data_IF_288361725502
#
_entry.id   IF_288361725502
#
_cell.length_a   1.000
_cell.length_b   1.000
_cell.length_c   1.000
_cell.angle_alpha   90.00
_cell.angle_beta   90.00
_cell.angle_gamma   90.00
#
_symmetry.space_group_name_H-M   'P 1'
#
loop_
_entity.id
_entity.type
_entity.pdbx_description
1 polymer ?
#
# COMPACT_ATOMS: atom_id res chain seq x y z
N UNK A 1 -14.26 3.40 -15.12
CA UNK A 1 -13.61 3.21 -13.75
C UNK A 1 -13.16 4.50 -13.12
N UNK A 2 -13.90 4.04 -11.87
CA UNK A 2 -14.34 5.35 -11.13
C UNK A 2 -13.46 5.66 -10.20
N UNK A 3 -13.95 7.06 -9.16
CA UNK A 3 -13.02 7.63 -8.44
C UNK A 3 -12.83 7.08 -7.14
N UNK A 4 -13.70 6.67 -6.99
CA UNK A 4 -13.75 5.26 -5.89
C UNK A 4 -12.18 4.62 -5.15
N UNK A 5 -12.16 4.41 -6.48
CA UNK A 5 -10.80 3.09 -6.50
C UNK A 5 -9.24 4.00 -6.24
N UNK A 6 -9.69 5.00 -6.72
CA UNK A 6 -7.95 5.78 -6.78
C UNK A 6 -7.97 6.15 -5.39
N UNK A 7 -8.92 6.85 -4.36
CA UNK A 7 -9.19 6.78 -3.00
C UNK A 7 -8.81 6.02 -2.47
N UNK A 8 -9.23 4.39 -2.54
CA UNK A 8 -9.18 3.47 -1.78
C UNK A 8 -7.32 3.15 -1.64
N UNK A 9 -7.25 3.10 -3.31
CA UNK A 9 -5.94 2.72 -3.31
C UNK A 9 -5.05 3.62 -2.29
N UNK A 10 -5.31 4.86 -2.05
CA UNK A 10 -4.11 6.19 -1.60
C UNK A 10 -4.59 5.49 0.24
N UNK A 11 -5.73 5.07 0.15
CA UNK A 11 -6.00 5.09 1.73
C UNK A 11 -4.78 3.53 2.28
N UNK A 12 -5.00 2.37 1.10
CA UNK A 12 -4.41 1.22 1.44
C UNK A 12 -2.61 1.75 1.47
N UNK A 13 -2.15 2.68 0.47
CA UNK A 13 -1.04 3.15 0.42
C UNK A 13 -0.66 3.68 1.48
N UNK A 14 -1.63 4.24 2.35
CA UNK A 14 -1.45 5.11 3.95
C UNK A 14 -1.27 4.23 5.00
N UNK A 15 -1.91 3.34 4.86
CA UNK A 15 -2.02 1.94 5.80
C UNK A 15 -0.32 1.58 5.75
N UNK A 16 -0.37 0.95 4.51
CA UNK A 16 1.08 0.20 4.29
C UNK A 16 2.33 1.35 4.85
N UNK A 17 2.42 2.38 4.57
CA UNK A 17 3.66 3.38 5.30
C UNK A 17 3.55 3.33 6.73
N UNK A 18 2.35 3.37 7.58
CA UNK A 18 1.93 3.24 8.81
C UNK A 18 2.29 2.04 9.38
N UNK A 19 2.05 0.52 8.24
CA UNK A 19 2.25 -0.20 9.14
C UNK A 19 3.63 -0.24 9.23
N UNK A 20 4.60 -0.05 7.92
CA UNK A 20 6.21 0.07 8.04
C UNK A 20 6.60 0.86 9.08
N UNK A 21 5.93 1.86 9.78
CA UNK A 21 6.20 2.44 10.61
C UNK A 21 6.36 1.71 12.05
N UNK A 22 5.83 1.08 12.21
CA UNK A 22 5.32 0.03 13.68
C UNK A 22 6.70 -0.76 13.30
N UNK A 23 7.16 -0.99 12.52
CA UNK A 23 8.14 -2.68 12.12
C UNK A 23 7.98 -3.90 12.84
N UNK A 24 6.80 -3.93 13.27
CA UNK A 24 6.48 -5.29 13.44
C UNK A 24 5.97 -6.13 12.32
N UNK A 25 6.64 -7.69 12.81
CA UNK A 25 6.32 -8.77 12.20
C UNK A 25 5.01 -8.82 11.71
N UNK A 26 3.77 -8.70 12.67
CA UNK A 26 2.77 -8.80 11.75
C UNK A 26 2.22 -7.90 10.74
N UNK A 27 2.47 -6.98 10.83
CA UNK A 27 2.49 -5.49 10.17
C UNK A 27 2.96 -6.07 9.00
N UNK A 28 4.30 -6.78 8.62
CA UNK A 28 5.17 -6.70 8.11
C UNK A 28 3.96 -7.72 6.57
N UNK A 29 3.20 -8.67 6.81
CA UNK A 29 2.04 -9.69 6.31
C UNK A 29 0.85 -9.13 5.54
N UNK A 30 0.97 -7.95 6.25
CA UNK A 30 -0.51 -7.03 5.81
C UNK A 30 0.31 -5.72 5.29
N UNK A 31 1.30 -5.53 5.40
CA UNK A 31 2.08 -4.73 4.23
C UNK A 31 2.14 -4.97 3.00
N UNK A 32 2.64 -6.60 2.53
CA UNK A 32 3.03 -6.78 1.53
C UNK A 32 1.57 -7.56 0.71
N UNK A 33 0.43 -7.97 1.76
CA UNK A 33 -0.72 -8.14 0.93
C UNK A 33 -1.24 -6.68 0.49
N UNK A 34 -1.19 -5.53 1.20
CA UNK A 34 -1.59 -4.12 0.66
C UNK A 34 -0.66 -3.52 -0.44
N UNK A 35 0.35 -3.73 -0.66
CA UNK A 35 1.82 -3.67 -1.86
C UNK A 35 1.47 -4.28 -3.18
N UNK A 36 0.65 -5.78 -2.56
CA UNK A 36 0.41 -6.63 -3.80
C UNK A 36 -0.73 -6.24 -4.62
N UNK A 37 -1.89 -5.87 -3.74
CA UNK A 37 -3.40 -5.05 -4.12
C UNK A 37 -2.98 -3.76 -4.87
N UNK A 38 -2.38 -2.86 -4.51
CA UNK A 38 -2.22 -1.78 -5.31
C UNK A 38 -1.29 -2.45 -6.90
N UNK A 39 -0.24 -3.02 -5.88
CA UNK A 39 0.22 -3.47 -8.00
C UNK A 39 -0.57 -3.86 -9.00
N UNK A 40 -1.36 -5.16 -8.64
CA UNK A 40 -2.30 -5.81 -9.51
C UNK A 40 -3.72 -5.12 -9.95
N UNK A 41 -3.43 -3.91 -9.28
CA UNK A 41 -4.60 -3.30 -9.58
C UNK A 41 -4.10 -1.71 -10.64
N UNK A 42 -2.61 -1.76 -10.77
CA UNK A 42 -1.72 -0.85 -11.86
C UNK A 42 -1.58 0.78 -11.06
N UNK A 43 -1.81 0.44 -9.93
CA UNK A 43 -1.33 1.40 -8.56
C UNK A 43 0.13 1.79 -8.01
N UNK A 44 0.78 1.56 -9.02
CA UNK A 44 2.20 1.29 -9.11
C UNK A 44 3.08 2.58 -8.83
N UNK A 45 2.45 3.64 -9.17
CA UNK A 45 2.88 5.16 -8.86
C UNK A 45 2.57 5.18 -7.26
N UNK A 46 1.44 5.06 -6.87
CA UNK A 46 1.17 5.17 -5.62
C UNK A 46 2.32 4.62 -4.45
N UNK A 47 2.54 3.48 -5.03
CA UNK A 47 3.65 2.19 -4.37
C UNK A 47 4.88 2.84 -4.40
N UNK A 48 5.19 3.41 -4.90
CA UNK A 48 6.34 4.21 -4.85
C UNK A 48 6.17 5.88 -4.54
N UNK A 49 5.40 6.53 -4.71
CA UNK A 49 5.54 7.74 -4.21
C UNK A 49 4.97 7.34 -2.30
N UNK A 50 4.69 6.53 -2.04
CA UNK A 50 4.57 6.69 -0.24
C UNK A 50 5.13 5.85 0.20
N UNK A 51 6.85 5.23 -0.80
CA UNK A 51 7.94 4.39 -0.55
C UNK A 51 7.14 2.89 0.53
N UNK A 52 6.26 2.72 -0.30
CA UNK A 52 5.69 1.10 0.02
C UNK A 52 6.69 0.02 -0.81
N UNK A 53 7.47 0.22 -1.63
CA UNK A 53 7.89 -0.56 -2.39
C UNK A 53 8.94 -2.11 -1.52
N UNK A 54 9.48 -1.08 -0.78
CA UNK A 54 10.46 -2.39 0.35
C UNK A 54 10.00 -1.86 1.92
N UNK A 55 9.89 -3.34 2.54
CA UNK A 55 9.41 -3.20 3.83
C UNK A 55 10.85 -2.63 4.58
#
# INVERSE_FOLDING_TARGET
MTIRDAAHARELAQKAKALKATHNQADKAEFEKIKTALLSQGYGALVREYGIESW
#
